data_IF_996845538230
#
_entry.id   IF_996845538230
#
_cell.length_a   1.000
_cell.length_b   1.000
_cell.length_c   1.000
_cell.angle_alpha   90.00
_cell.angle_beta   90.00
_cell.angle_gamma   90.00
#
_symmetry.space_group_name_H-M   'P 1'
#
loop_
_entity.id
_entity.type
_entity.pdbx_description
1 polymer ?
#
# COMPACT_ATOMS: atom_id res chain seq x y z
N UNK A 1 -9.37 32.72 -87.02
CA UNK A 1 -8.30 33.60 -85.80
C UNK A 1 -8.07 32.43 -85.21
N UNK A 2 -6.98 32.23 -84.82
CA UNK A 2 -6.61 31.07 -84.38
C UNK A 2 -5.76 31.03 -83.03
N UNK A 3 -6.11 29.83 -82.11
CA UNK A 3 -5.84 29.54 -80.39
C UNK A 3 -4.80 30.27 -80.09
N UNK A 4 -4.75 30.68 -78.66
CA UNK A 4 -3.80 30.38 -77.58
C UNK A 4 -3.91 30.47 -76.55
N UNK A 5 -3.60 29.66 -75.46
CA UNK A 5 -3.78 29.06 -74.06
C UNK A 5 -2.90 30.61 -73.50
N UNK A 6 -3.60 30.95 -71.84
CA UNK A 6 -2.59 30.95 -70.92
C UNK A 6 -3.56 30.24 -69.16
N UNK A 7 -2.87 29.56 -68.86
CA UNK A 7 -2.72 28.51 -67.21
C UNK A 7 -2.76 29.96 -66.34
N UNK A 8 -3.81 30.06 -65.45
CA UNK A 8 -3.26 30.54 -64.12
C UNK A 8 -3.64 29.44 -62.90
N UNK A 9 -2.75 29.24 -62.00
CA UNK A 9 -2.76 28.39 -60.99
C UNK A 9 -3.99 28.50 -59.85
N UNK A 10 -4.06 28.07 -58.85
CA UNK A 10 -5.33 27.54 -58.24
C UNK A 10 -4.10 27.28 -56.50
N UNK A 11 -4.33 28.61 -55.69
CA UNK A 11 -4.11 28.19 -54.10
C UNK A 11 -5.51 28.64 -53.51
N UNK A 12 -5.94 27.77 -52.74
CA UNK A 12 -6.83 27.79 -51.76
C UNK A 12 -6.39 28.29 -50.34
N UNK A 13 -7.08 29.46 -49.74
CA UNK A 13 -7.02 29.91 -48.40
C UNK A 13 -8.83 29.72 -48.13
N UNK A 14 -9.26 29.01 -47.01
CA UNK A 14 -10.21 29.16 -46.57
C UNK A 14 -10.37 29.74 -44.57
N UNK A 15 -11.10 30.81 -44.95
CA UNK A 15 -10.79 31.20 -43.81
C UNK A 15 -12.41 30.83 -43.16
N UNK A 16 -11.93 30.26 -41.69
CA UNK A 16 -13.26 30.04 -40.58
C UNK A 16 -13.34 30.90 -39.30
N UNK A 17 -14.19 31.52 -38.97
CA UNK A 17 -14.64 32.87 -38.39
C UNK A 17 -14.90 32.02 -36.86
N UNK A 18 -13.65 32.67 -35.98
CA UNK A 18 -14.15 32.13 -34.77
C UNK A 18 -15.41 32.82 -33.69
N UNK A 19 -16.19 31.88 -33.20
CA UNK A 19 -16.98 32.30 -32.63
C UNK A 19 -17.13 32.08 -30.98
N UNK A 20 -16.89 33.37 -29.89
CA UNK A 20 -16.34 32.85 -28.31
C UNK A 20 -17.06 32.74 -27.58
N UNK A 21 -17.33 31.13 -27.10
CA UNK A 21 -18.12 30.90 -26.09
C UNK A 21 -17.13 31.23 -24.55
N UNK A 22 -17.61 31.02 -23.81
CA UNK A 22 -17.36 31.71 -22.61
C UNK A 22 -17.47 30.94 -21.17
N UNK A 23 -16.45 29.54 -21.60
CA UNK A 23 -16.86 28.78 -20.30
C UNK A 23 -15.93 29.03 -19.07
N UNK A 24 -16.64 29.21 -18.04
CA UNK A 24 -16.65 29.39 -16.65
C UNK A 24 -16.19 28.40 -16.10
N UNK A 25 -14.80 28.00 -15.81
CA UNK A 25 -14.29 27.04 -15.14
C UNK A 25 -13.92 26.62 -13.55
N UNK A 26 -14.71 26.15 -13.50
CA UNK A 26 -14.65 25.37 -11.84
C UNK A 26 -13.46 24.72 -12.08
N UNK A 27 -12.38 24.90 -11.09
CA UNK A 27 -11.74 24.21 -11.11
C UNK A 27 -11.89 22.74 -10.15
N UNK A 28 -12.34 21.65 -10.68
CA UNK A 28 -12.59 20.73 -9.97
C UNK A 28 -11.48 19.83 -9.29
N UNK A 29 -10.66 20.56 -8.25
CA UNK A 29 -9.16 19.45 -8.12
C UNK A 29 -10.14 18.23 -7.53
N UNK A 30 -10.00 17.25 -8.07
CA UNK A 30 -10.75 15.85 -8.10
C UNK A 30 -9.25 15.05 -7.87
N UNK A 31 -8.37 14.55 -7.27
CA UNK A 31 -7.57 13.94 -7.33
C UNK A 31 -8.20 12.61 -8.63
N UNK A 32 -7.42 12.34 -9.97
CA UNK A 32 -7.82 11.93 -10.54
C UNK A 32 -8.50 10.52 -10.38
N UNK A 33 -9.34 9.26 -10.82
CA UNK A 33 -9.82 8.46 -10.61
C UNK A 33 -8.71 7.45 -11.12
N UNK A 34 -8.12 6.94 -9.64
CA UNK A 34 -6.88 6.37 -9.61
C UNK A 34 -6.74 5.25 -9.98
N UNK A 35 -6.32 5.35 -11.14
CA UNK A 35 -5.55 4.22 -12.13
C UNK A 35 -4.46 2.54 -11.90
N UNK A 36 -4.29 3.51 -10.62
CA UNK A 36 -3.76 2.25 -9.48
C UNK A 36 -3.79 0.88 -8.90
N UNK A 37 -4.11 0.07 -10.17
CA UNK A 37 -4.77 -0.93 -9.45
C UNK A 37 -3.42 -2.02 -9.17
N UNK A 38 -2.45 -1.58 -9.32
CA UNK A 38 -0.66 -2.39 -9.45
C UNK A 38 -1.00 -2.84 -7.70
N UNK A 39 -1.54 -2.25 -6.76
CA UNK A 39 -0.97 -2.66 -5.48
C UNK A 39 -2.30 -3.95 -5.19
N UNK A 40 -3.32 -4.38 -5.85
CA UNK A 40 -3.91 -5.01 -5.90
C UNK A 40 -3.37 -6.71 -6.23
N UNK A 41 -2.59 -7.03 -7.31
CA UNK A 41 -1.98 -7.70 -7.36
C UNK A 41 -0.68 -8.60 -6.52
N UNK A 42 -0.06 -6.62 -5.54
CA UNK A 42 0.98 -7.18 -5.01
C UNK A 42 0.61 -8.12 -3.75
N UNK A 43 -0.98 -7.68 -3.22
CA UNK A 43 -1.07 -8.92 -1.89
C UNK A 43 -1.24 -9.81 -2.02
N UNK A 44 -1.22 -10.68 -3.35
CA UNK A 44 -0.80 -11.92 -2.97
C UNK A 44 0.57 -12.48 -2.96
N UNK A 45 1.67 -11.70 -2.99
CA UNK A 45 2.85 -11.57 -2.64
C UNK A 45 2.65 -12.59 -1.10
N UNK A 46 2.20 -12.00 -0.51
CA UNK A 46 2.32 -12.03 1.16
C UNK A 46 1.73 -13.96 1.16
N UNK A 47 0.77 -14.75 0.80
CA UNK A 47 -0.05 -15.48 0.73
C UNK A 47 1.26 -16.60 0.30
N UNK A 48 1.29 -15.72 -0.98
CA UNK A 48 2.02 -17.21 -1.81
C UNK A 48 3.54 -17.33 -1.41
N UNK A 49 4.50 -16.38 -0.79
CA UNK A 49 5.28 -16.29 -0.10
C UNK A 49 5.51 -17.94 1.39
N UNK A 50 4.23 -17.13 1.90
CA UNK A 50 4.08 -18.15 2.91
C UNK A 50 3.95 -19.70 2.18
N UNK A 51 3.15 -19.87 1.52
CA UNK A 51 2.93 -21.32 0.85
C UNK A 51 4.71 -21.88 0.46
N UNK A 52 5.31 -20.69 -0.60
CA UNK A 52 6.43 -21.40 -0.84
C UNK A 52 7.16 -22.13 0.43
N UNK A 53 7.26 -20.64 1.20
CA UNK A 53 8.29 -21.28 2.99
C UNK A 53 7.42 -22.99 3.05
N UNK A 54 6.13 -23.24 3.11
CA UNK A 54 5.58 -24.00 3.58
C UNK A 54 6.44 -25.35 2.67
N UNK A 55 6.12 -25.40 1.51
CA UNK A 55 7.02 -26.46 0.51
C UNK A 55 8.46 -26.29 0.64
N UNK A 56 8.84 -25.60 1.24
CA UNK A 56 10.59 -25.03 1.39
C UNK A 56 10.87 -26.37 2.77
N UNK A 57 10.12 -25.65 3.57
CA UNK A 57 9.91 -26.55 4.48
C UNK A 57 9.92 -27.97 4.52
N UNK A 58 8.88 -28.89 4.00
CA UNK A 58 7.92 -29.74 3.32
C UNK A 58 9.53 -30.64 2.69
N UNK A 59 10.36 -29.68 1.56
CA UNK A 59 11.48 -30.30 0.93
C UNK A 59 12.48 -30.69 2.55
N UNK A 60 12.83 -29.56 3.15
CA UNK A 60 13.52 -29.92 3.97
C UNK A 60 13.30 -30.97 4.64
N UNK A 61 12.36 -31.31 4.71
CA UNK A 61 12.42 -32.67 6.40
C UNK A 61 12.41 -33.55 5.27
N UNK A 62 13.07 -34.18 4.17
CA UNK A 62 13.84 -35.37 3.94
C UNK A 62 15.23 -35.32 4.48
N UNK A 63 15.87 -34.11 4.80
CA UNK A 63 17.33 -34.22 4.87
C UNK A 63 17.67 -33.12 5.44
N UNK A 64 18.18 -32.64 6.32
CA UNK A 64 19.21 -31.52 6.92
C UNK A 64 20.62 -31.16 5.88
N UNK A 65 20.50 -30.58 5.63
CA UNK A 65 21.84 -29.99 5.07
C UNK A 65 22.75 -28.99 5.66
N UNK A 66 23.87 -29.04 5.55
CA UNK A 66 24.76 -28.03 5.90
C UNK A 66 25.25 -26.96 4.56
N UNK A 67 25.00 -25.68 4.91
CA UNK A 67 25.23 -25.19 3.68
C UNK A 67 26.59 -24.47 3.81
N UNK A 68 27.42 -24.26 2.26
CA UNK A 68 28.70 -23.64 2.48
C UNK A 68 28.87 -22.87 1.86
N UNK A 69 28.92 -21.53 1.90
CA UNK A 69 29.37 -20.44 0.99
C UNK A 69 30.16 -20.50 0.39
N UNK A 70 30.54 -19.98 -0.75
CA UNK A 70 31.82 -19.87 -1.52
C UNK A 70 32.88 -18.76 -0.92
N UNK A 71 34.10 -19.17 -1.38
CA UNK A 71 35.63 -19.37 -0.65
C UNK A 71 35.40 -17.38 0.12
N UNK A 72 34.77 -16.72 -1.11
CA UNK A 72 34.66 -15.19 -0.96
C UNK A 72 33.65 -14.31 -0.63
N UNK A 73 32.30 -15.28 -0.27
CA UNK A 73 31.62 -14.99 0.66
C UNK A 73 31.11 -15.03 2.27
N UNK A 74 30.84 -13.72 2.25
CA UNK A 74 30.76 -13.42 3.81
C UNK A 74 29.11 -13.23 4.45
N UNK A 75 28.72 -14.30 5.24
CA UNK A 75 27.28 -14.18 5.50
C UNK A 75 27.47 -13.16 6.98
N UNK A 76 26.23 -12.43 6.32
CA UNK A 76 25.45 -11.30 7.47
C UNK A 76 24.46 -11.50 7.63
N UNK A 77 23.25 -12.35 7.52
CA UNK A 77 22.00 -12.20 8.17
C UNK A 77 21.52 -13.56 8.34
N UNK A 78 22.15 -14.52 7.89
CA UNK A 78 21.85 -16.15 8.41
C UNK A 78 22.67 -16.53 9.62
N UNK A 79 22.11 -17.12 10.55
CA UNK A 79 22.70 -17.47 12.27
C UNK A 79 23.59 -18.37 12.47
N UNK A 80 23.10 -19.66 11.28
CA UNK A 80 23.42 -21.05 11.48
C UNK A 80 23.16 -22.03 10.23
N UNK A 81 24.81 -21.97 8.99
CA UNK A 81 25.02 -22.44 7.83
C UNK A 81 24.92 -23.90 8.25
N UNK A 82 25.03 -24.24 9.08
CA UNK A 82 24.84 -26.02 9.63
C UNK A 82 23.75 -26.55 9.25
N UNK A 83 22.92 -26.04 9.30
CA UNK A 83 21.58 -26.62 9.33
C UNK A 83 20.52 -25.85 8.07
N UNK A 84 20.22 -26.28 6.87
CA UNK A 84 19.23 -25.74 6.27
C UNK A 84 17.76 -25.41 7.14
N UNK A 85 17.35 -26.70 8.10
CA UNK A 85 16.64 -26.42 8.95
C UNK A 85 16.60 -25.56 9.97
N UNK A 86 16.92 -25.28 10.48
CA UNK A 86 17.76 -23.95 11.05
C UNK A 86 17.29 -22.83 10.58
N UNK A 87 17.94 -22.75 9.47
CA UNK A 87 17.81 -21.03 8.70
C UNK A 87 16.34 -21.04 8.19
N UNK A 88 15.85 -22.08 8.18
CA UNK A 88 14.28 -21.83 7.71
C UNK A 88 13.11 -21.69 8.45
N UNK A 89 13.82 -22.07 9.85
CA UNK A 89 13.19 -21.51 11.51
C UNK A 89 13.67 -20.53 11.44
N UNK A 90 14.24 -20.02 11.23
CA UNK A 90 15.23 -18.19 10.87
C UNK A 90 13.97 -17.07 10.59
N UNK A 91 14.34 -17.75 8.72
CA UNK A 91 13.33 -17.07 8.34
C UNK A 91 11.73 -17.00 8.64
N UNK A 92 10.89 -18.63 8.67
CA UNK A 92 9.91 -18.37 9.63
C UNK A 92 9.40 -17.62 10.22
N UNK A 93 10.19 -17.67 11.52
CA UNK A 93 10.45 -16.45 12.64
C UNK A 93 9.81 -15.24 12.47
N UNK A 94 10.93 -14.45 11.37
CA UNK A 94 11.24 -13.41 11.19
C UNK A 94 10.15 -12.99 9.98
N UNK A 95 9.67 -13.48 9.19
CA UNK A 95 8.81 -13.34 8.16
C UNK A 95 7.32 -13.33 9.37
N UNK A 96 6.99 -14.21 10.16
CA UNK A 96 6.31 -14.57 10.86
C UNK A 96 5.81 -12.76 11.92
N UNK A 97 6.99 -12.37 12.55
CA UNK A 97 7.21 -11.46 13.14
C UNK A 97 6.70 -10.07 12.17
N UNK A 98 7.34 -10.30 10.77
CA UNK A 98 6.92 -8.97 10.19
C UNK A 98 5.72 -8.90 9.70
N UNK A 99 4.58 -9.90 9.24
CA UNK A 99 3.77 -10.19 9.51
C UNK A 99 2.41 -9.68 10.09
N UNK A 100 3.38 -10.11 11.60
CA UNK A 100 2.40 -9.67 12.63
C UNK A 100 2.65 -8.39 12.76
N UNK A 101 3.38 -7.45 12.85
CA UNK A 101 4.07 -5.97 13.29
C UNK A 101 3.08 -5.41 11.53
N UNK A 102 3.09 -5.65 10.97
CA UNK A 102 2.13 -4.71 9.91
C UNK A 102 1.20 -4.87 9.61
N UNK A 103 0.37 -6.35 10.42
CA UNK A 103 -0.78 -6.59 10.78
C UNK A 103 -1.16 -5.63 12.14
N UNK A 104 -0.67 -5.09 12.41
CA UNK A 104 -1.55 -4.57 13.47
C UNK A 104 -0.86 -2.95 13.29
N UNK A 105 0.20 -2.56 12.56
CA UNK A 105 0.55 -1.32 12.08
C UNK A 105 -0.75 -0.55 11.29
N UNK A 106 -1.21 -1.96 9.87
CA UNK A 106 -2.20 -0.96 9.47
C UNK A 106 -3.62 -1.01 10.23
N UNK A 107 -3.88 -1.89 11.05
CA UNK A 107 -5.41 -1.69 11.82
C UNK A 107 -4.85 0.03 12.39
N UNK A 108 -3.98 0.48 13.18
CA UNK A 108 -3.56 1.72 13.94
C UNK A 108 -3.74 2.53 12.51
N UNK A 109 -3.32 2.49 11.22
CA UNK A 109 -3.26 3.58 10.29
C UNK A 109 -5.05 3.04 9.74
N UNK A 110 -5.62 2.26 9.67
CA UNK A 110 -6.62 2.13 9.05
C UNK A 110 -7.61 3.17 10.51
N UNK A 111 -7.65 3.07 11.37
CA UNK A 111 -8.33 3.51 12.34
C UNK A 111 -7.70 5.16 12.84
N UNK A 112 -6.52 5.58 12.61
CA UNK A 112 -6.63 6.87 12.32
C UNK A 112 -7.04 7.62 10.87
N UNK A 113 -7.12 6.78 9.85
CA UNK A 113 -7.84 7.57 8.39
C UNK A 113 -8.94 7.39 8.61
N UNK A 114 -9.77 6.80 9.64
CA UNK A 114 -11.53 6.82 9.77
C UNK A 114 -11.67 8.12 10.18
N UNK A 115 -11.04 8.28 11.36
CA UNK A 115 -11.06 9.45 12.02
C UNK A 115 -10.82 11.07 11.40
N UNK A 116 -10.37 10.50 10.50
CA UNK A 116 -9.78 12.39 9.90
C UNK A 116 -11.11 13.07 9.51
N UNK A 117 -12.46 12.76 8.61
CA UNK A 117 -13.26 13.39 8.21
C UNK A 117 -13.74 14.09 9.07
N UNK A 118 -14.22 13.11 10.34
CA UNK A 118 -14.86 13.92 11.54
C UNK A 118 -13.94 15.03 12.19
N UNK A 119 -12.55 14.95 12.19
CA UNK A 119 -11.80 15.93 12.60
C UNK A 119 -11.65 16.67 11.74
N UNK A 120 -11.85 16.95 10.84
CA UNK A 120 -11.78 18.31 9.60
C UNK A 120 -13.61 18.85 9.61
N UNK A 121 -14.30 17.83 9.23
CA UNK A 121 -15.93 18.32 10.14
C UNK A 121 -15.63 19.49 10.99
N UNK A 122 -15.62 19.08 12.26
CA UNK A 122 -15.94 19.52 13.88
C UNK A 122 -14.77 21.15 13.16
N UNK A 123 -13.21 21.07 12.89
CA UNK A 123 -12.40 22.18 12.23
C UNK A 123 -12.90 22.98 12.05
N UNK A 124 -13.73 22.60 10.87
CA UNK A 124 -14.98 23.75 9.49
C UNK A 124 -16.01 24.37 11.15
N UNK A 125 -16.77 23.27 11.44
CA UNK A 125 -18.05 23.77 12.52
C UNK A 125 -16.92 25.05 13.44
N UNK A 126 -15.83 24.57 14.02
CA UNK A 126 -15.73 25.64 14.77
C UNK A 126 -15.24 27.00 14.11
N UNK A 127 -14.53 26.98 12.69
CA UNK A 127 -14.44 28.02 12.45
C UNK A 127 -15.42 28.89 11.90
N UNK A 128 -16.44 27.83 11.33
CA UNK A 128 -18.04 28.79 10.77
C UNK A 128 -18.68 29.50 12.20
N UNK A 129 -18.95 28.82 12.81
CA UNK A 129 -19.88 28.98 13.91
C UNK A 129 -18.68 29.33 15.25
N UNK A 130 -17.98 29.29 15.65
CA UNK A 130 -17.50 29.26 17.53
C UNK A 130 -17.10 30.74 17.60
N UNK A 131 -17.60 31.17 18.62
CA UNK A 131 -17.04 32.53 19.43
C UNK A 131 -15.43 32.48 19.31
N UNK A 132 -14.91 33.94 19.27
CA UNK A 132 -13.17 34.17 18.75
C UNK A 132 -12.87 33.62 20.19
N UNK A 133 -13.43 33.21 21.34
CA UNK A 133 -12.57 33.02 22.48
C UNK A 133 -12.79 31.85 22.69
N UNK A 134 -13.90 31.11 21.86
CA UNK A 134 -13.94 29.55 21.71
C UNK A 134 -13.12 29.13 21.04
N UNK A 135 -13.19 29.56 19.99
CA UNK A 135 -12.10 28.92 18.30
C UNK A 135 -10.81 28.89 19.29
N UNK A 136 -10.60 29.80 19.61
CA UNK A 136 -8.63 30.22 19.64
C UNK A 136 -8.41 28.99 21.09
N UNK A 137 -9.37 28.19 21.48
CA UNK A 137 -8.88 27.57 22.93
C UNK A 137 -9.06 26.17 21.87
N UNK A 138 -10.21 25.80 21.23
CA UNK A 138 -10.68 24.55 20.69
C UNK A 138 -10.25 24.28 19.31
N UNK A 139 -9.75 25.38 18.74
CA UNK A 139 -9.55 24.58 16.86
C UNK A 139 -7.42 23.86 17.01
N UNK A 140 -6.82 24.61 17.99
CA UNK A 140 -5.76 23.85 17.90
C UNK A 140 -5.35 22.11 18.74
N UNK A 141 -6.45 22.00 19.36
CA UNK A 141 -7.03 20.88 19.59
C UNK A 141 -7.31 19.68 18.22
N UNK A 142 -8.44 20.81 17.91
CA UNK A 142 -8.92 19.85 16.47
C UNK A 142 -8.08 19.61 15.22
N UNK A 143 -6.87 20.56 15.12
CA UNK A 143 -6.14 20.24 14.02
C UNK A 143 -4.68 19.31 14.71
N UNK A 144 -4.54 19.41 16.22
CA UNK A 144 -3.63 18.51 16.49
C UNK A 144 -3.89 16.89 16.19
N UNK A 145 -5.30 16.78 16.38
CA UNK A 145 -6.03 15.33 16.50
C UNK A 145 -6.06 15.22 14.55
N UNK A 146 -6.33 15.99 13.64
CA UNK A 146 -5.48 16.40 12.31
C UNK A 146 -4.48 15.25 12.08
N UNK A 147 -3.49 16.26 12.49
CA UNK A 147 -1.92 16.10 12.28
C UNK A 147 -1.53 14.90 12.62
N UNK A 148 -1.82 14.26 13.95
CA UNK A 148 -1.43 13.16 14.54
C UNK A 148 -1.77 11.98 13.82
N UNK A 149 -3.08 12.05 13.35
CA UNK A 149 -3.57 10.66 12.56
C UNK A 149 -3.29 10.54 11.14
N UNK A 150 -2.52 11.83 10.79
CA UNK A 150 -1.76 12.40 9.63
C UNK A 150 -0.47 11.58 9.95
N UNK A 151 0.31 12.36 11.03
CA UNK A 151 1.56 12.00 10.78
C UNK A 151 1.80 10.55 11.12
N UNK A 152 0.97 9.47 11.93
CA UNK A 152 0.79 8.11 12.32
C UNK A 152 0.88 7.18 11.32
N UNK A 153 0.23 7.65 10.37
CA UNK A 153 0.50 6.64 8.81
C UNK A 153 1.69 7.16 8.54
N UNK A 154 2.68 7.94 8.15
CA UNK A 154 3.70 8.02 7.40
C UNK A 154 4.47 7.94 8.45
N UNK A 155 4.62 7.58 10.03
CA UNK A 155 5.77 7.32 10.80
C UNK A 155 5.67 5.83 11.05
N UNK A 156 4.75 4.84 10.62
CA UNK A 156 4.66 3.85 11.27
C UNK A 156 4.90 2.99 9.61
N UNK A 157 4.46 3.11 8.90
CA UNK A 157 4.75 2.95 7.12
C UNK A 157 6.21 2.03 6.76
N UNK A 158 7.23 3.59 7.35
CA UNK A 158 8.14 3.29 6.61
C UNK A 158 9.52 2.09 7.56
N UNK A 159 9.38 2.17 8.97
CA UNK A 159 9.63 1.01 9.67
C UNK A 159 9.35 -0.50 9.60
N UNK A 160 7.55 -0.38 9.14
CA UNK A 160 7.36 -1.77 8.11
C UNK A 160 7.69 -2.11 7.49
N UNK A 161 8.06 -1.40 6.32
CA UNK A 161 8.91 -1.62 5.13
C UNK A 161 10.26 -1.98 5.50
N UNK A 162 10.92 -1.26 6.18
CA UNK A 162 12.28 -1.67 6.45
C UNK A 162 12.72 -2.96 7.91
N UNK A 163 11.27 -3.60 7.66
CA UNK A 163 11.48 -5.33 8.41
C UNK A 163 11.29 -5.98 7.06
N UNK A 164 10.25 -5.74 6.12
CA UNK A 164 10.19 -6.43 4.71
C UNK A 164 11.28 -6.60 4.35
N UNK A 165 11.94 -5.30 3.91
CA UNK A 165 13.50 -5.44 3.23
C UNK A 165 14.42 -6.15 3.83
N UNK A 166 14.21 -6.41 5.13
CA UNK A 166 15.32 -7.00 6.21
C UNK A 166 14.95 -8.81 5.82
N UNK A 167 14.06 -9.23 5.57
CA UNK A 167 13.33 -10.52 5.54
C UNK A 167 13.93 -11.00 4.50
N UNK A 168 13.71 -10.08 2.86
CA UNK A 168 13.89 -9.75 2.12
C UNK A 168 15.63 -10.39 1.56
N UNK A 169 16.04 -9.64 2.33
CA UNK A 169 17.79 -9.85 2.35
C UNK A 169 18.28 -11.37 2.98
N UNK A 170 17.77 -11.82 4.04
CA UNK A 170 17.62 -13.19 4.25
C UNK A 170 17.44 -14.13 3.63
N UNK A 171 16.34 -14.15 2.54
CA UNK A 171 15.76 -15.20 1.97
C UNK A 171 16.93 -14.81 0.82
N UNK A 172 17.34 -13.87 0.14
CA UNK A 172 18.42 -13.43 -1.41
C UNK A 172 19.63 -14.19 -0.35
N UNK A 173 20.00 -13.73 1.01
CA UNK A 173 21.64 -14.99 1.29
C UNK A 173 21.11 -16.00 1.55
N UNK A 174 20.16 -16.73 1.38
CA UNK A 174 19.87 -18.09 1.72
C UNK A 174 20.04 -18.56 0.31
N UNK A 175 19.72 -17.95 -0.65
CA UNK A 175 19.79 -18.39 -1.90
C UNK A 175 20.81 -18.44 -2.29
N UNK A 176 21.80 -17.82 -2.29
CA UNK A 176 23.16 -17.25 -2.88
C UNK A 176 23.94 -18.10 -1.96
N UNK A 177 23.73 -19.47 -0.86
CA UNK A 177 24.65 -19.61 -0.21
C UNK A 177 24.13 -21.05 -0.56
N UNK A 178 22.73 -21.67 -0.79
CA UNK A 178 22.14 -22.90 -1.46
C UNK A 178 23.15 -22.87 -2.94
N UNK A 179 23.15 -21.93 -3.78
CA UNK A 179 23.74 -21.84 -5.49
C UNK A 179 24.99 -21.59 -5.17
N UNK A 180 25.65 -21.71 -3.69
CA UNK A 180 26.92 -21.82 -3.95
C UNK A 180 27.59 -23.37 -3.12
N UNK A 181 26.83 -24.29 -2.84
CA UNK A 181 26.91 -25.40 -1.63
C UNK A 181 26.75 -26.16 -2.55
N UNK A 182 28.56 -27.09 -2.57
CA UNK A 182 29.01 -28.22 -3.62
C UNK A 182 27.65 -29.51 -3.53
N UNK A 183 27.18 -29.93 -4.48
CA UNK A 183 27.22 -31.12 -4.30
C UNK A 183 28.20 -32.37 -4.33
N UNK A 184 27.92 -33.06 -3.38
CA UNK A 184 28.63 -34.53 -3.10
C UNK A 184 27.87 -35.78 -4.26
N UNK A 185 27.23 -35.80 -4.63
CA UNK A 185 26.25 -36.38 -5.76
C UNK A 185 25.47 -36.05 -6.53
N UNK A 186 24.85 -36.52 -7.52
CA UNK A 186 23.80 -36.35 -8.18
C UNK A 186 22.36 -36.36 -7.22
N UNK A 187 22.12 -37.05 -6.85
CA UNK A 187 20.88 -36.86 -5.95
C UNK A 187 20.95 -35.61 -4.76
N UNK A 188 22.21 -35.53 -4.13
CA UNK A 188 22.29 -34.20 -3.66
C UNK A 188 22.32 -32.60 -4.47
N UNK A 189 22.56 -32.62 -5.51
CA UNK A 189 22.65 -31.74 -6.65
C UNK A 189 20.93 -31.25 -6.89
N UNK A 190 20.06 -32.62 -7.23
CA UNK A 190 18.61 -32.19 -7.36
C UNK A 190 18.14 -31.70 -5.93
N UNK A 191 18.70 -32.65 -5.01
CA UNK A 191 17.78 -31.70 -3.80
C UNK A 191 18.78 -30.09 -3.81
N UNK A 192 19.34 -29.81 -3.75
CA UNK A 192 19.96 -28.39 -4.04
C UNK A 192 19.15 -27.72 -5.10
N UNK A 193 19.30 -27.95 -6.42
CA UNK A 193 18.76 -27.30 -7.05
C UNK A 193 16.87 -26.60 -6.80
N UNK A 194 16.24 -27.98 -6.03
CA UNK A 194 14.87 -27.65 -5.71
C UNK A 194 14.97 -26.62 -4.82
N UNK A 195 15.31 -26.97 -3.80
CA UNK A 195 15.78 -25.89 -2.41
C UNK A 195 16.04 -24.86 -2.99
N UNK A 196 16.87 -24.42 -4.14
CA UNK A 196 17.53 -23.19 -4.75
C UNK A 196 16.26 -22.38 -5.39
N UNK A 197 15.32 -23.64 -5.93
CA UNK A 197 14.07 -22.91 -6.67
C UNK A 197 13.14 -22.45 -5.76
N UNK A 198 12.98 -23.09 -4.69
CA UNK A 198 11.97 -22.46 -3.36
C UNK A 198 12.61 -21.22 -2.93
N UNK A 199 13.80 -21.11 -2.69
CA UNK A 199 14.21 -19.59 -1.92
C UNK A 199 14.14 -18.83 -3.40
N UNK A 200 14.55 -18.77 -4.38
CA UNK A 200 14.03 -17.88 -5.34
C UNK A 200 12.56 -17.88 -5.82
N UNK A 201 11.70 -18.70 -5.70
CA UNK A 201 10.10 -18.56 -5.31
C UNK A 201 9.97 -17.36 -4.37
N UNK A 202 10.40 -17.68 -3.45
CA UNK A 202 9.90 -17.28 -1.96
C UNK A 202 10.83 -15.48 -1.99
N UNK A 203 11.93 -15.53 -2.32
CA UNK A 203 12.24 -14.15 -2.99
C UNK A 203 11.48 -13.42 -3.84
N UNK A 204 10.98 -13.72 -4.70
CA UNK A 204 10.35 -13.02 -6.32
C UNK A 204 8.81 -12.60 -5.06
N UNK A 205 8.14 -13.59 -4.81
CA UNK A 205 6.99 -12.96 -3.95
C UNK A 205 7.39 -12.42 -2.83
N UNK A 206 8.23 -12.28 -2.12
CA UNK A 206 8.87 -11.09 -0.86
C UNK A 206 8.99 -9.66 -1.72
N UNK A 207 9.18 -9.99 -3.18
CA UNK A 207 9.61 -8.77 -3.43
C UNK A 207 8.58 -8.11 -3.81
N UNK A 208 7.90 -8.43 -4.04
CA UNK A 208 5.93 -7.83 -4.13
C UNK A 208 5.48 -7.50 -3.11
N UNK A 209 5.92 -7.62 -1.94
CA UNK A 209 5.64 -7.40 -0.28
C UNK A 209 6.09 -6.60 -0.62
N UNK A 210 7.42 -5.96 -0.84
CA UNK A 210 8.18 -5.18 -0.54
C UNK A 210 7.68 -3.88 -1.33
N UNK A 211 6.92 -4.23 -2.22
CA UNK A 211 6.82 -3.40 -3.59
C UNK A 211 5.52 -2.72 -2.37
N UNK A 212 4.61 -3.31 -2.38
CA UNK A 212 3.44 -3.40 -1.84
C UNK A 212 3.47 -2.10 -0.81
N UNK A 213 4.51 -2.39 0.60
CA UNK A 213 4.79 -1.87 1.96
C UNK A 213 5.31 -0.21 1.27
N UNK A 214 6.09 -0.17 0.16
CA UNK A 214 6.34 1.07 -0.31
C UNK A 214 5.51 1.81 -1.42
N UNK A 215 4.53 1.48 -1.77
CA UNK A 215 3.49 2.09 -2.12
C UNK A 215 2.42 2.72 -0.60
N UNK A 216 2.54 1.57 -0.04
CA UNK A 216 1.80 2.20 1.35
C UNK A 216 2.13 3.31 1.74
N UNK A 217 3.42 2.99 2.11
CA UNK A 217 4.52 4.12 2.80
C UNK A 217 4.68 5.88 1.95
N UNK A 218 4.73 5.30 0.72
CA UNK A 218 4.59 6.94 -0.29
C UNK A 218 2.53 7.22 -0.16
N UNK A 219 1.78 6.36 -0.12
CA UNK A 219 0.62 7.03 -0.26
C UNK A 219 0.82 7.40 1.33
N UNK A 220 1.22 7.18 2.51
CA UNK A 220 0.78 7.57 3.66
C UNK A 220 1.39 8.98 3.35
N UNK A 221 2.34 9.27 3.10
CA UNK A 221 3.11 10.84 3.21
C UNK A 221 2.49 11.40 2.14
N UNK A 222 1.80 10.74 1.32
CA UNK A 222 0.94 11.23 0.10
C UNK A 222 -0.36 12.28 0.60
N UNK A 223 -0.70 11.39 1.58
CA UNK A 223 -2.33 11.67 2.60
C UNK A 223 -1.70 12.91 3.24
N UNK A 224 -0.42 12.47 4.57
CA UNK A 224 0.42 13.22 5.46
C UNK A 224 -0.05 14.93 4.72
N UNK A 225 0.68 14.64 3.39
CA UNK A 225 1.16 16.28 2.75
C UNK A 225 0.07 16.71 2.41
N UNK A 226 -1.00 15.57 1.97
CA UNK A 226 -2.58 16.41 1.36
C UNK A 226 -2.96 17.39 2.49
N UNK A 227 -3.00 16.27 3.89
CA UNK A 227 -3.58 17.15 4.97
C UNK A 227 -3.12 18.33 5.51
N UNK A 228 -1.61 18.17 5.64
CA UNK A 228 -1.03 19.42 5.87
C UNK A 228 -1.01 21.07 5.27
N UNK A 229 -1.11 20.50 3.58
CA UNK A 229 -0.97 21.53 3.37
C UNK A 229 -2.19 22.30 2.40
N UNK A 230 -3.29 21.10 2.34
CA UNK A 230 -4.30 21.64 1.97
C UNK A 230 -5.25 21.85 3.41
N UNK A 231 -5.38 21.63 4.62
CA UNK A 231 -6.30 21.95 5.85
C UNK A 231 -5.35 23.29 7.00
N UNK A 232 -4.39 22.00 7.55
CA UNK A 232 -3.50 22.38 8.51
C UNK A 232 -2.52 24.14 7.84
N UNK A 233 -1.73 24.12 7.29
CA UNK A 233 -1.14 25.17 7.11
C UNK A 233 -2.04 26.40 6.71
N UNK A 234 -3.09 26.69 5.68
CA UNK A 234 -4.10 27.70 5.78
C UNK A 234 -4.62 27.61 6.80
N UNK A 235 -5.31 27.37 7.79
CA UNK A 235 -5.27 27.78 9.05
C UNK A 235 -4.63 28.43 9.83
N UNK A 236 -3.11 27.63 10.12
CA UNK A 236 -2.09 27.89 10.81
C UNK A 236 -1.73 29.73 10.42
N UNK A 237 -1.93 29.65 9.01
CA UNK A 237 -1.00 31.06 8.25
C UNK A 237 -2.01 32.21 8.30
N UNK A 238 -3.65 31.93 8.79
CA UNK A 238 -4.94 32.84 8.96
C UNK A 238 -5.03 33.22 10.68
N UNK A 239 -3.96 32.43 11.24
CA UNK A 239 -4.36 32.87 12.72
C UNK A 239 -3.32 34.00 12.88
N UNK A 240 -2.75 34.31 12.81
CA UNK A 240 -1.36 35.17 13.26
C UNK A 240 -2.26 36.49 12.72
N UNK A 241 -2.65 36.82 11.69
CA UNK A 241 -2.78 38.43 11.00
C UNK A 241 -4.24 38.58 10.88
N UNK A 242 -5.11 37.86 12.28
CA UNK A 242 -6.17 38.09 12.86
C UNK A 242 -7.48 37.52 11.39
N UNK A 243 -6.56 36.74 10.52
CA UNK A 243 -7.89 35.98 9.51
C UNK A 243 -8.85 35.11 10.19
N UNK A 244 -9.14 35.19 11.59
CA UNK A 244 -9.90 34.01 11.95
C UNK A 244 -11.51 35.16 13.30
N UNK A 245 -11.05 36.46 13.08
CA UNK A 245 -11.76 37.29 14.00
C UNK A 245 -12.64 37.97 13.66
N UNK A 246 -13.07 38.12 11.80
CA UNK A 246 -14.13 38.53 11.64
C UNK A 246 -14.70 37.55 10.96
N UNK A 247 -16.22 37.67 10.42
CA UNK A 247 -16.94 36.39 10.06
C UNK A 247 -16.58 36.76 8.63
N UNK A 248 -16.50 37.66 7.65
CA UNK A 248 -16.12 37.84 6.46
C UNK A 248 -14.73 36.80 6.03
N UNK A 249 -13.62 37.18 6.74
CA UNK A 249 -12.39 36.23 6.52
C UNK A 249 -12.24 34.84 6.83
N UNK A 250 -13.13 34.45 8.21
CA UNK A 250 -13.82 33.08 8.13
C UNK A 250 -14.42 32.68 6.88
N UNK A 251 -15.10 33.67 5.98
CA UNK A 251 -15.94 32.36 5.42
C UNK A 251 -15.05 32.56 4.12
N UNK A 252 -14.26 33.44 3.71
CA UNK A 252 -12.86 33.20 3.02
C UNK A 252 -12.02 32.16 2.80
N UNK A 253 -11.81 31.97 4.24
CA UNK A 253 -10.82 30.60 4.59
C UNK A 253 -11.86 29.42 4.13
N UNK A 254 -13.12 29.86 4.43
CA UNK A 254 -14.02 28.17 4.28
C UNK A 254 -14.16 27.88 2.93
N UNK A 255 -14.09 28.76 2.15
CA UNK A 255 -14.44 28.84 0.64
C UNK A 255 -12.65 27.94 -0.33
N UNK A 256 -11.99 28.17 0.77
CA UNK A 256 -10.55 28.19 0.23
C UNK A 256 -10.51 25.99 0.76
N UNK A 257 -10.43 25.92 2.02
CA UNK A 257 -10.86 24.83 2.19
C UNK A 257 -11.41 23.43 2.32
N UNK A 258 -13.08 23.83 1.58
CA UNK A 258 -14.08 23.35 1.45
C UNK A 258 -13.26 22.65 0.41
N UNK A 259 -13.59 22.64 -0.95
CA UNK A 259 -12.83 22.02 -1.92
C UNK A 259 -11.28 21.16 -1.49
N UNK A 260 -10.56 21.65 -0.59
CA UNK A 260 -9.55 20.47 -0.58
C UNK A 260 -9.98 19.55 0.55
N UNK A 261 -10.92 19.63 1.13
CA UNK A 261 -11.21 18.78 2.00
C UNK A 261 -12.06 17.29 1.55
N UNK A 262 -12.21 17.37 0.28
CA UNK A 262 -12.89 16.23 -0.76
C UNK A 262 -11.22 15.27 -1.43
N UNK A 263 -10.23 16.25 -1.44
CA UNK A 263 -8.83 15.04 -1.73
C UNK A 263 -8.33 14.91 -0.74
N UNK A 264 -8.34 15.54 1.09
CA UNK A 264 -7.97 14.91 1.91
C UNK A 264 -9.20 13.54 2.00
N UNK A 265 -10.11 13.32 2.16
CA UNK A 265 -11.30 12.51 2.07
C UNK A 265 -10.79 10.98 1.04
N UNK A 266 -10.59 11.67 -0.04
CA UNK A 266 -9.98 10.56 -0.93
C UNK A 266 -8.87 10.09 -0.69
N UNK A 267 -8.19 10.55 -0.34
CA UNK A 267 -6.50 10.22 0.01
C UNK A 267 -6.68 9.21 1.29
N UNK A 268 -7.26 9.96 2.17
CA UNK A 268 -7.65 8.87 3.52
C UNK A 268 -8.31 7.66 3.36
N UNK A 269 -9.59 7.74 2.66
CA UNK A 269 -10.29 6.33 2.64
C UNK A 269 -9.35 5.31 1.24
N UNK A 270 -8.68 5.59 0.24
CA UNK A 270 -7.86 4.90 -0.12
C UNK A 270 -6.51 3.94 0.79
N UNK A 271 -6.03 4.67 1.57
CA UNK A 271 -5.02 4.42 2.46
C UNK A 271 -5.65 3.59 3.30
N UNK A 272 -6.78 3.56 4.05
CA UNK A 272 -7.75 3.05 4.96
C UNK A 272 -7.76 1.58 3.79
N UNK A 273 -8.75 1.82 2.78
CA UNK A 273 -8.75 0.57 2.30
C UNK A 273 -7.77 -0.54 1.65
N UNK A 274 -6.75 -0.16 1.30
CA UNK A 274 -5.81 -0.35 1.35
C UNK A 274 -5.07 -1.21 2.12
N UNK A 275 -5.18 -0.87 3.44
CA UNK A 275 -4.44 -1.57 4.51
C UNK A 275 -5.73 -2.52 5.84
N UNK A 276 -7.17 -1.96 4.92
CA UNK A 276 -8.17 -2.83 5.36
C UNK A 276 -7.96 -4.32 4.30
N UNK A 277 -7.38 -4.10 2.88
CA UNK A 277 -7.22 -5.51 2.07
C UNK A 277 -6.55 -6.42 2.79
N UNK A 278 -4.91 -5.68 2.86
CA UNK A 278 -3.95 -6.48 3.52
C UNK A 278 -4.05 -7.01 4.79
N UNK A 279 -4.91 -5.91 5.75
CA UNK A 279 -5.22 -6.73 7.15
C UNK A 279 -6.22 -8.45 6.80
N UNK A 280 -7.10 -8.39 6.36
CA UNK A 280 -8.07 -9.13 5.93
C UNK A 280 -7.14 -9.93 5.63
N UNK A 281 -6.42 -10.02 4.22
CA UNK A 281 -5.41 -11.13 3.29
C UNK A 281 -4.11 -11.77 4.34
N UNK A 282 -3.72 -10.76 5.39
CA UNK A 282 -2.92 -11.49 6.63
C UNK A 282 -3.66 -12.54 7.68
N UNK A 283 -4.77 -11.75 8.06
CA UNK A 283 -5.58 -12.36 9.09
C UNK A 283 -6.25 -13.67 8.38
N UNK A 284 -6.51 -13.99 7.36
CA UNK A 284 -7.23 -15.08 6.60
C UNK A 284 -6.35 -16.59 6.14
N UNK A 285 -5.12 -15.87 5.30
CA UNK A 285 -4.24 -16.57 5.07
C UNK A 285 -2.70 -16.50 5.15
N UNK A 286 -2.12 -15.65 6.33
CA UNK A 286 -1.33 -15.71 6.20
C UNK A 286 -0.28 -15.81 7.52
N UNK A 287 -0.53 -15.15 8.58
CA UNK A 287 -0.61 -15.09 10.17
C UNK A 287 -0.68 -16.62 10.79
N UNK A 288 -1.81 -17.42 10.24
CA UNK A 288 -2.03 -18.85 10.96
C UNK A 288 -1.35 -20.02 10.12
N UNK A 289 -1.09 -19.92 8.90
CA UNK A 289 -0.44 -20.52 7.82
C UNK A 289 1.28 -20.18 8.17
N UNK A 290 1.47 -19.59 8.81
CA UNK A 290 2.89 -19.36 8.90
C UNK A 290 3.62 -20.08 9.99
N UNK A 291 2.57 -19.77 11.00
CA UNK A 291 2.95 -20.79 12.40
C UNK A 291 2.94 -22.20 11.75
N UNK A 292 1.65 -22.50 11.57
CA UNK A 292 1.76 -24.30 10.95
C UNK A 292 2.85 -24.73 10.21
N UNK A 293 3.41 -23.92 9.68
CA UNK A 293 4.67 -24.26 8.39
C UNK A 293 5.43 -24.75 9.34
N UNK A 294 6.03 -24.72 10.53
CA UNK A 294 7.12 -25.30 11.18
C UNK A 294 6.67 -26.70 11.76
N UNK A 295 5.93 -27.72 11.27
CA UNK A 295 5.48 -28.49 11.68
C UNK A 295 5.93 -29.41 10.62
N UNK A 296 6.27 -28.71 9.10
CA UNK A 296 6.89 -29.60 7.81
C UNK A 296 8.08 -30.07 7.83
N UNK A 297 8.88 -29.42 8.75
CA UNK A 297 10.04 -30.23 9.12
C UNK A 297 10.51 -31.30 10.15
N UNK A 298 9.13 -31.46 10.51
CA UNK A 298 9.04 -33.05 11.06
C UNK A 298 8.71 -33.98 10.53
N UNK A 299 8.20 -33.89 9.52
CA UNK A 299 8.00 -35.04 8.49
C UNK A 299 8.77 -36.05 7.96
N UNK A 300 8.75 -37.35 8.86
CA UNK A 300 9.81 -38.46 8.74
C UNK A 300 9.21 -39.07 7.30
N UNK A 301 7.88 -38.96 7.14
CA UNK A 301 6.99 -40.19 6.07
C UNK A 301 6.80 -40.05 4.89
N UNK A 302 7.70 -40.14 3.77
CA UNK A 302 7.21 -39.95 2.19
C UNK A 302 6.02 -39.37 1.41
N UNK A 303 5.21 -40.35 1.88
CA UNK A 303 3.83 -40.20 2.03
C UNK A 303 2.97 -39.18 2.55
N UNK A 304 3.38 -38.99 3.52
CA UNK A 304 2.58 -37.72 3.93
C UNK A 304 3.36 -36.37 3.42
N UNK A 305 4.74 -36.56 3.35
CA UNK A 305 5.25 -35.31 2.34
C UNK A 305 4.59 -34.98 1.19
N UNK A 306 4.36 -36.05 0.20
CA UNK A 306 3.82 -36.03 -0.98
C UNK A 306 2.80 -35.59 -0.99
N UNK A 307 1.61 -36.24 0.29
CA UNK A 307 0.53 -35.49 0.49
C UNK A 307 0.51 -34.31 0.47
N UNK A 308 0.90 -33.45 1.43
CA UNK A 308 1.68 -32.12 1.81
C UNK A 308 1.75 -31.42 1.04
N UNK A 309 2.55 -31.75 0.12
CA UNK A 309 2.90 -30.74 -0.94
C UNK A 309 1.56 -30.76 -2.06
N UNK A 310 0.91 -31.80 -2.37
CA UNK A 310 0.09 -31.83 -3.25
C UNK A 310 -1.27 -31.19 -2.52
N UNK A 311 -1.52 -30.93 -1.07
CA UNK A 311 -2.32 -29.77 -0.35
C UNK A 311 -1.94 -28.64 -0.63
N UNK A 312 -0.56 -28.21 -0.11
CA UNK A 312 0.22 -26.85 -0.39
C UNK A 312 -0.01 -26.29 -1.86
N UNK A 313 0.33 -27.04 -2.90
CA UNK A 313 -0.19 -26.60 -4.34
C UNK A 313 -2.07 -26.16 -4.33
N UNK A 314 -2.35 -27.40 -4.47
CA UNK A 314 -3.86 -26.75 -4.20
C UNK A 314 -4.24 -25.38 -3.47
N UNK A 315 -4.07 -25.40 -2.42
CA UNK A 315 -4.24 -24.36 -1.42
C UNK A 315 -4.02 -22.77 -2.51
N UNK A 316 -2.50 -22.56 -2.56
CA UNK A 316 -2.09 -22.00 -3.28
C UNK A 316 -2.76 -21.25 -4.63
N UNK A 317 -3.21 -21.79 -5.30
CA UNK A 317 -4.02 -21.55 -6.77
C UNK A 317 -5.62 -21.45 -5.94
N UNK A 318 -6.21 -22.13 -5.08
CA UNK A 318 -7.31 -21.58 -4.28
C UNK A 318 -7.50 -20.27 -3.85
N UNK A 319 -6.34 -19.90 -3.03
CA UNK A 319 -5.68 -18.44 -1.92
C UNK A 319 -5.61 -17.78 -3.12
N UNK A 320 -4.78 -17.68 -3.79
CA UNK A 320 -4.50 -16.35 -5.18
C UNK A 320 -5.42 -15.93 -5.75
N UNK A 321 -7.04 -17.01 -5.93
CA UNK A 321 -8.27 -16.30 -6.51
C UNK A 321 -8.93 -15.77 -5.50
N UNK A 322 -9.00 -16.42 -4.29
CA UNK A 322 -9.82 -15.62 -3.25
C UNK A 322 -9.25 -14.64 -2.97
N UNK A 323 -7.74 -14.07 -2.91
CA UNK A 323 -7.42 -12.61 -2.70
C UNK A 323 -7.61 -11.82 -4.08
N UNK A 324 -7.06 -12.44 -5.04
CA UNK A 324 -7.27 -11.39 -6.45
C UNK A 324 -8.80 -10.57 -6.63
N UNK A 325 -9.49 -11.68 -5.73
CA UNK A 325 -10.80 -11.50 -5.89
C UNK A 325 -11.30 -10.49 -4.53
N UNK A 326 -10.68 -10.58 -3.90
CA UNK A 326 -11.06 -9.38 -2.62
C UNK A 326 -10.60 -8.45 -3.33
N UNK A 327 -9.42 -8.24 -3.44
CA UNK A 327 -8.46 -6.66 -3.96
C UNK A 327 -9.81 -6.16 -4.97
N UNK A 328 -10.10 -7.25 -6.15
CA UNK A 328 -10.85 -6.63 -6.67
C UNK A 328 -12.42 -5.68 -6.24
N UNK A 329 -12.94 -6.73 -5.31
CA UNK A 329 -14.06 -6.13 -4.62
C UNK A 329 -14.03 -4.63 -3.99
N UNK A 330 -12.75 -4.86 -3.48
CA UNK A 330 -12.41 -3.78 -2.15
C UNK A 330 -11.97 -2.58 -3.70
N UNK A 331 -11.43 -2.91 -4.56
CA UNK A 331 -11.24 -1.56 -5.45
C UNK A 331 -12.90 -1.17 -5.81
N UNK A 332 -13.47 -1.80 -6.64
CA UNK A 332 -14.83 -1.38 -6.69
C UNK A 332 -15.99 -1.09 -5.63
N UNK A 333 -15.65 -1.94 -4.65
CA UNK A 333 -16.66 -0.95 -3.87
C UNK A 333 -15.93 0.91 -3.03
N UNK A 334 -14.66 0.86 -3.38
CA UNK A 334 -14.14 2.38 -3.42
C UNK A 334 -14.68 3.31 -4.49
N UNK A 335 -14.50 2.28 -5.24
CA UNK A 335 -14.77 3.61 -7.14
C UNK A 335 -16.20 3.75 -6.54
N UNK A 336 -17.45 2.76 -6.30
CA UNK A 336 -18.86 2.83 -6.05
C UNK A 336 -19.33 4.07 -5.27
N UNK A 337 -18.50 4.22 -3.62
CA UNK A 337 -18.96 4.68 -2.44
C UNK A 337 -18.15 6.00 -2.55
N UNK A 338 -17.16 6.40 -3.04
CA UNK A 338 -16.21 7.16 -3.15
C UNK A 338 -17.14 8.66 -3.92
N UNK A 339 -18.07 8.45 -4.77
CA UNK A 339 -18.76 9.60 -5.57
C UNK A 339 -19.66 9.63 -4.18
N UNK A 340 -20.54 9.04 -3.85
CA UNK A 340 -21.71 9.23 -2.68
C UNK A 340 -20.78 10.19 -1.77
N UNK A 341 -19.76 9.87 -0.76
CA UNK A 341 -18.95 9.60 0.08
C UNK A 341 -18.55 11.72 0.02
N UNK A 342 -18.20 11.31 -0.58
CA UNK A 342 -17.73 12.77 -1.80
C UNK A 342 -19.05 14.01 -1.85
N UNK A 343 -20.43 13.36 -1.84
CA UNK A 343 -21.77 13.73 -2.11
C UNK A 343 -22.12 14.45 -0.81
N UNK A 344 -22.34 13.47 -0.22
CA UNK A 344 -22.38 13.73 1.58
C UNK A 344 -21.40 14.82 1.63
N UNK A 345 -20.40 14.68 1.82
CA UNK A 345 -19.19 15.51 2.17
C UNK A 345 -19.78 17.09 1.68
N UNK A 346 -20.12 17.35 0.78
CA UNK A 346 -20.20 18.57 0.06
C UNK A 346 -21.88 18.90 -0.04
N UNK A 347 -22.88 18.20 0.24
CA UNK A 347 -23.92 18.83 1.27
C UNK A 347 -23.41 19.27 2.45
N UNK A 348 -22.40 18.53 3.21
CA UNK A 348 -22.36 18.76 4.33
C UNK A 348 -22.20 20.19 4.52
N UNK A 349 -20.87 20.12 3.58
CA UNK A 349 -20.09 21.95 3.68
C UNK A 349 -20.95 23.15 2.98
N UNK A 350 -22.17 22.84 1.75
CA UNK A 350 -23.11 23.58 1.92
C UNK A 350 -23.58 24.19 2.69
N UNK A 351 -23.68 23.17 3.87
CA UNK A 351 -24.60 23.80 5.17
C UNK A 351 -23.70 24.88 5.87
N UNK A 352 -22.35 24.51 5.86
CA UNK A 352 -21.68 25.21 6.54
C UNK A 352 -21.27 26.57 5.60
N UNK A 353 -21.15 26.65 4.84
CA UNK A 353 -20.95 28.10 3.90
C UNK A 353 -22.46 29.03 3.49
N UNK A 354 -23.79 27.84 3.71
CA UNK A 354 -25.21 28.76 4.06
C UNK A 354 -25.40 29.02 4.76
N UNK A 355 -25.03 28.75 6.40
CA UNK A 355 -25.29 29.78 7.67
C UNK A 355 -24.73 30.17 8.16
#
# INVERSE_FOLDING_TARGET
TTTTTATTTTTTTTTTTTTTTTTTTTTTTTLAPEVDHEWEDLVLGGPTAVNYLALFMVHASRKDQVLTPSDNYTIKYIQNVQSLRSVLMQISSAMQTAFQVAHEDLIRIRSSMDQIPEHIKAGLLLIQTAPNNLLSKLLPYTLHNVERAANEGSAISKPTLERFVSVGLLVEELATVLLSTPSSSEENADYLMEATSYANDIKVKWDLLIKLFRKFSDRADTTQTTINNSFIEPINQAQPNNGLNSQSDRLALLQKLIPMTIAIDQSSHLLDMMARTYTDVSKDHMIDQINKNKAYLGIAIESVRAKSQRQLWQNLLSQSINVARLAQERHNQFSETSPDRQAEYATYLDVVLGA
#
